data_IF_541236110681
#
_entry.id   IF_541236110681
#
_cell.length_a   1.000
_cell.length_b   1.000
_cell.length_c   1.000
_cell.angle_alpha   90.00
_cell.angle_beta   90.00
_cell.angle_gamma   90.00
#
_symmetry.space_group_name_H-M   'P 1'
#
loop_
_entity.id
_entity.type
_entity.pdbx_description
1 polymer ?
#
# COMPACT_ATOMS: atom_id res chain seq x y z
N UNK A 1 -21.45 -18.76 -8.04
CA UNK A 1 -20.73 -19.31 -9.28
C UNK A 1 -19.71 -18.60 -9.69
N UNK A 2 -18.61 -19.14 -9.97
CA UNK A 2 -17.63 -18.17 -10.66
C UNK A 2 -17.68 -18.90 -11.81
N UNK A 3 -16.93 -17.39 -12.39
CA UNK A 3 -17.25 -17.68 -13.99
C UNK A 3 -15.64 -17.29 -14.45
N UNK A 4 -14.72 -17.17 -13.62
CA UNK A 4 -13.08 -16.96 -13.74
C UNK A 4 -12.49 -17.45 -13.09
N UNK A 5 -11.15 -18.16 -12.83
CA UNK A 5 -9.73 -18.81 -12.13
C UNK A 5 -9.09 -18.12 -12.86
N UNK A 6 -8.45 -17.26 -11.74
CA UNK A 6 -7.13 -16.91 -11.65
C UNK A 6 -5.94 -17.59 -10.73
N UNK A 7 -4.92 -17.76 -11.57
CA UNK A 7 -3.90 -18.60 -11.21
C UNK A 7 -2.20 -17.24 -10.59
N UNK A 8 -1.72 -17.52 -9.52
CA UNK A 8 -1.01 -16.39 -9.13
C UNK A 8 -0.10 -17.51 -8.29
N UNK A 9 0.94 -17.94 -9.11
CA UNK A 9 2.56 -18.33 -8.91
C UNK A 9 3.45 -17.95 -7.94
N UNK A 10 3.57 -18.14 -6.59
CA UNK A 10 4.54 -18.00 -5.46
C UNK A 10 5.48 -19.02 -5.43
N UNK A 11 6.45 -18.16 -5.26
CA UNK A 11 7.79 -18.37 -4.96
C UNK A 11 8.08 -20.06 -4.55
N UNK A 12 8.74 -20.91 -5.30
CA UNK A 12 9.21 -22.68 -4.58
C UNK A 12 7.60 -23.05 -5.71
N UNK A 13 6.69 -23.47 -5.02
CA UNK A 13 6.22 -24.64 -5.60
C UNK A 13 4.00 -24.31 -5.41
N UNK A 14 4.14 -23.38 -4.36
CA UNK A 14 2.83 -22.72 -4.14
C UNK A 14 2.17 -21.62 -4.90
N UNK A 15 0.69 -22.16 -5.23
CA UNK A 15 0.35 -21.20 -6.00
C UNK A 15 -1.35 -21.24 -5.66
N UNK A 16 -1.78 -20.08 -5.95
CA UNK A 16 -3.25 -18.98 -5.27
C UNK A 16 -4.49 -18.92 -6.22
N UNK A 17 -5.32 -19.80 -6.13
CA UNK A 17 -6.67 -19.96 -7.18
C UNK A 17 -7.77 -19.17 -7.20
N UNK A 18 -7.92 -17.88 -7.53
CA UNK A 18 -9.44 -17.12 -7.09
C UNK A 18 -10.46 -17.58 -8.11
N UNK A 19 -11.69 -17.95 -7.61
CA UNK A 19 -12.47 -18.12 -8.29
C UNK A 19 -13.59 -17.12 -8.35
N UNK A 20 -13.54 -16.15 -9.22
CA UNK A 20 -14.09 -14.84 -8.98
C UNK A 20 -15.31 -14.99 -10.58
N UNK A 21 -16.41 -13.56 -10.37
CA UNK A 21 -17.38 -13.42 -11.15
C UNK A 21 -16.38 -12.62 -12.13
N UNK A 22 -16.72 -12.51 -13.09
CA UNK A 22 -16.54 -11.68 -14.24
C UNK A 22 -15.66 -10.38 -14.02
N UNK A 23 -16.86 -9.62 -13.34
CA UNK A 23 -16.50 -7.78 -13.34
C UNK A 23 -15.46 -7.89 -11.31
N UNK A 24 -15.33 -9.04 -11.32
CA UNK A 24 -14.32 -9.32 -9.86
C UNK A 24 -12.97 -9.28 -10.68
N UNK A 25 -12.50 -10.34 -11.72
CA UNK A 25 -11.58 -10.53 -12.45
C UNK A 25 -11.30 -9.52 -13.17
N UNK A 26 -12.04 -8.43 -14.06
CA UNK A 26 -11.74 -7.49 -14.61
C UNK A 26 -10.74 -6.48 -13.86
N UNK A 27 -11.91 -5.97 -12.45
CA UNK A 27 -10.81 -5.18 -11.52
C UNK A 27 -10.12 -5.63 -10.82
N UNK A 28 -9.29 -6.77 -10.38
CA UNK A 28 -8.14 -7.60 -10.41
C UNK A 28 -6.96 -7.12 -10.94
N UNK A 29 -7.45 -7.93 -12.52
CA UNK A 29 -6.24 -6.96 -13.81
C UNK A 29 -5.72 -5.48 -13.53
N UNK A 30 -7.22 -5.05 -13.52
CA UNK A 30 -6.61 -3.64 -13.69
C UNK A 30 -5.70 -2.73 -11.88
N UNK A 31 -6.50 -3.56 -11.11
CA UNK A 31 -5.53 -2.98 -9.95
C UNK A 31 -4.11 -3.46 -10.23
N UNK A 32 -3.79 -4.78 -10.45
CA UNK A 32 -3.06 -5.50 -10.75
C UNK A 32 -1.84 -4.53 -11.69
N UNK A 33 -2.12 -4.28 -12.94
CA UNK A 33 -1.49 -3.42 -13.79
C UNK A 33 -0.91 -2.37 -13.11
N UNK A 34 -2.13 -1.38 -12.34
CA UNK A 34 -1.97 -0.27 -11.87
C UNK A 34 -0.91 -0.37 -10.83
N UNK A 35 -0.82 -1.59 -10.27
CA UNK A 35 0.23 -1.70 -8.88
C UNK A 35 1.82 -2.21 -9.66
N UNK A 36 1.66 -2.90 -10.25
CA UNK A 36 2.97 -3.46 -11.56
C UNK A 36 3.48 -1.84 -12.68
N UNK A 37 2.75 -0.80 -13.11
CA UNK A 37 2.92 -0.08 -13.47
C UNK A 37 4.28 0.71 -12.68
N UNK A 38 3.04 1.54 -11.41
CA UNK A 38 3.86 1.68 -10.16
C UNK A 38 5.19 1.34 -9.74
N UNK A 39 5.29 -0.06 -9.55
CA UNK A 39 6.75 -0.95 -8.94
C UNK A 39 7.30 -0.70 -10.02
N UNK A 40 7.06 -0.36 -11.59
CA UNK A 40 8.34 -0.54 -12.77
C UNK A 40 8.73 1.35 -12.79
N UNK A 41 7.65 1.73 -12.05
CA UNK A 41 8.17 3.39 -12.71
C UNK A 41 8.98 4.33 -11.04
N UNK A 42 8.84 3.03 -9.88
CA UNK A 42 9.69 3.15 -8.96
C UNK A 42 10.75 2.39 -9.08
N UNK A 43 11.94 2.43 -9.57
CA UNK A 43 13.19 1.39 -9.47
C UNK A 43 13.89 1.23 -8.05
N UNK A 44 13.36 2.26 -6.96
CA UNK A 44 14.12 2.38 -6.05
C UNK A 44 13.18 2.45 -4.78
N UNK A 45 12.03 1.99 -4.70
CA UNK A 45 10.62 1.48 -3.57
C UNK A 45 10.82 0.08 -3.39
N UNK A 46 11.37 -0.62 -3.71
CA UNK A 46 11.84 -2.01 -2.87
C UNK A 46 12.50 -2.09 -1.36
N UNK A 47 12.31 -1.39 -1.07
CA UNK A 47 11.85 -1.07 0.59
C UNK A 47 10.97 -2.01 1.07
N UNK A 48 10.63 -3.21 0.83
CA UNK A 48 9.78 -4.43 1.03
C UNK A 48 9.57 -4.15 2.58
N UNK A 49 8.91 -3.15 3.41
CA UNK A 49 8.81 -2.65 4.74
C UNK A 49 8.14 -1.69 5.01
N UNK A 50 8.05 -0.57 4.18
CA UNK A 50 6.74 0.69 4.75
C UNK A 50 5.71 0.76 4.45
N UNK A 51 5.26 -0.22 3.47
CA UNK A 51 3.82 0.04 2.88
C UNK A 51 2.87 -0.48 4.23
N UNK A 52 3.19 -1.31 4.98
CA UNK A 52 2.03 -1.72 6.12
C UNK A 52 2.09 -0.54 7.35
N UNK A 53 3.14 0.22 7.90
CA UNK A 53 3.35 1.21 8.81
C UNK A 53 2.63 2.50 8.45
N UNK A 54 2.09 2.95 7.43
CA UNK A 54 1.91 4.47 6.96
C UNK A 54 0.55 4.33 7.33
N UNK A 55 -0.02 3.83 8.90
CA UNK A 55 -1.12 3.75 9.34
C UNK A 55 -1.24 4.45 10.74
N UNK A 56 -0.38 5.44 11.46
CA UNK A 56 -0.05 6.01 12.66
C UNK A 56 0.01 7.57 11.88
N UNK A 57 -1.29 8.15 12.11
CA UNK A 57 -1.09 9.65 11.78
C UNK A 57 0.29 10.34 13.23
N UNK A 58 1.06 10.55 12.97
CA UNK A 58 2.57 11.18 14.05
C UNK A 58 0.99 12.84 14.78
N UNK A 59 0.94 12.11 15.97
CA UNK A 59 0.63 13.24 17.01
C UNK A 59 0.69 14.97 16.73
N UNK A 60 0.21 15.81 17.00
CA UNK A 60 0.95 16.90 17.19
C UNK A 60 2.18 17.06 18.02
N UNK A 61 2.86 17.81 17.74
CA UNK A 61 3.59 18.12 18.48
C UNK A 61 2.96 19.04 19.74
N UNK A 62 3.56 18.77 21.15
CA UNK A 62 2.76 20.30 21.90
C UNK A 62 3.67 21.40 22.14
N UNK A 63 3.04 22.36 22.53
CA UNK A 63 3.12 23.62 22.15
C UNK A 63 4.26 23.79 23.08
N UNK A 64 5.88 23.68 22.40
CA UNK A 64 6.66 24.30 23.01
C UNK A 64 6.52 25.48 23.77
N UNK A 65 6.31 25.43 25.02
CA UNK A 65 6.48 26.86 25.91
C UNK A 65 7.70 27.00 25.95
N UNK A 66 7.87 28.90 25.18
CA UNK A 66 9.52 28.89 25.19
C UNK A 66 9.12 30.26 26.22
N UNK A 67 10.26 29.97 27.45
CA UNK A 67 10.72 30.71 28.39
C UNK A 67 10.87 31.83 27.78
N UNK A 68 11.73 32.70 26.96
CA UNK A 68 12.47 33.49 26.23
C UNK A 68 11.21 34.83 26.03
N UNK A 69 9.65 34.38 25.45
CA UNK A 69 9.09 35.31 25.34
C UNK A 69 8.36 36.68 26.96
N UNK A 70 9.07 36.58 27.05
CA UNK A 70 8.26 37.96 28.34
C UNK A 70 8.43 39.30 27.86
N UNK A 71 7.00 39.67 27.20
CA UNK A 71 6.78 40.70 27.38
C UNK A 71 7.93 42.10 27.29
N UNK A 72 7.78 43.04 26.39
CA UNK A 72 8.48 44.08 26.96
C UNK A 72 7.53 45.53 27.44
N UNK A 73 8.30 45.75 28.45
CA UNK A 73 7.42 46.76 29.17
C UNK A 73 7.01 48.31 28.29
#
# INVERSE_FOLDING_TARGET
MADVSVRFQIAGDSEIVLNLATPQAVRLVEALMGKVADAMAAPERLAVGTSWQQGTPAPPAPPTFNPGQQLPR
#
